data_IF_532233405829
#
_entry.id   IF_532233405829
#
_cell.length_a   1.000
_cell.length_b   1.000
_cell.length_c   1.000
_cell.angle_alpha   90.00
_cell.angle_beta   90.00
_cell.angle_gamma   90.00
#
_symmetry.space_group_name_H-M   'P 1'
#
loop_
_entity.id
_entity.type
_entity.pdbx_description
1 polymer ?
#
# COMPACT_ATOMS: atom_id res chain seq x y z
N UNK A 1 -9.03 6.39 -10.33
CA UNK A 1 -8.35 6.41 -9.24
C UNK A 1 -7.79 7.75 -9.10
N UNK A 2 -8.22 8.23 -7.96
CA UNK A 2 -7.12 9.56 -7.47
C UNK A 2 -6.11 9.11 -6.55
N UNK A 3 -5.90 8.07 -6.09
CA UNK A 3 -5.04 8.57 -4.91
C UNK A 3 -4.19 7.86 -5.69
N UNK A 4 -4.22 6.76 -6.52
CA UNK A 4 -2.99 6.58 -7.57
C UNK A 4 -2.32 7.81 -8.40
N UNK A 5 -2.83 8.90 -8.50
CA UNK A 5 -2.38 9.93 -9.32
C UNK A 5 -1.42 10.68 -8.58
N UNK A 6 -2.84 11.34 -7.75
CA UNK A 6 -2.12 12.35 -6.77
C UNK A 6 -2.20 12.32 -5.41
N UNK A 7 -2.39 10.96 -5.15
CA UNK A 7 -2.50 10.16 -3.96
C UNK A 7 -1.17 10.50 -2.77
N UNK A 8 -0.71 10.85 -1.61
CA UNK A 8 0.55 10.85 -1.10
C UNK A 8 -0.34 10.13 0.40
N UNK A 9 0.74 9.55 0.98
CA UNK A 9 0.48 8.98 2.75
C UNK A 9 1.09 9.86 3.56
N UNK A 10 2.23 10.37 2.86
CA UNK A 10 2.74 11.45 3.84
C UNK A 10 2.55 12.84 3.36
N UNK A 11 2.89 13.99 4.52
CA UNK A 11 3.00 15.84 3.35
C UNK A 11 4.09 15.44 2.46
N UNK A 12 4.16 16.12 1.37
CA UNK A 12 5.12 15.92 0.42
C UNK A 12 5.53 17.14 0.41
N UNK A 13 6.41 17.43 -0.25
CA UNK A 13 7.30 18.53 -0.45
C UNK A 13 6.62 19.79 -1.49
N UNK A 14 5.64 19.34 -2.36
CA UNK A 14 5.15 19.96 -3.19
C UNK A 14 3.33 19.18 -3.02
N UNK A 15 2.83 19.96 -3.18
CA UNK A 15 0.88 20.08 -3.50
C UNK A 15 0.96 19.46 -4.88
N UNK A 16 0.44 18.57 -5.61
CA UNK A 16 -0.01 18.48 -6.38
C UNK A 16 -1.30 18.58 -6.79
N UNK A 17 -1.50 18.85 -8.11
CA UNK A 17 -3.33 19.68 -8.25
C UNK A 17 -3.52 18.85 -9.60
N UNK A 18 -4.86 18.46 -9.62
CA UNK A 18 -5.24 17.58 -10.40
C UNK A 18 -6.85 18.33 -10.94
N UNK A 19 -7.11 18.28 -12.64
CA UNK A 19 -8.79 18.41 -12.51
C UNK A 19 -9.52 17.09 -12.92
N UNK A 20 -10.74 17.06 -12.15
CA UNK A 20 -11.58 16.14 -12.21
C UNK A 20 -12.63 16.53 -13.31
N UNK A 21 -13.23 15.60 -14.07
CA UNK A 21 -14.62 15.93 -14.92
C UNK A 21 -15.44 15.01 -14.18
N UNK A 22 -16.85 15.98 -14.32
CA UNK A 22 -17.83 15.03 -13.71
C UNK A 22 -18.79 15.75 -13.66
N UNK A 23 -20.13 14.87 -13.80
CA UNK A 23 -21.35 15.19 -13.93
C UNK A 23 -22.13 16.03 -12.32
N UNK A 24 -22.92 16.95 -12.04
CA UNK A 24 -23.30 17.82 -10.78
C UNK A 24 -24.80 16.87 -10.76
N UNK A 25 -24.71 15.96 -9.44
CA UNK A 25 -26.00 15.10 -9.29
C UNK A 25 -26.97 15.57 -9.13
N UNK A 26 -26.91 17.06 -8.89
CA UNK A 26 -28.25 17.70 -8.35
C UNK A 26 -28.76 18.55 -9.74
N UNK A 27 -27.53 19.21 -10.62
CA UNK A 27 -28.08 20.17 -11.77
C UNK A 27 -28.12 19.51 -12.75
N UNK A 28 -27.40 17.88 -12.58
CA UNK A 28 -27.00 17.57 -14.19
C UNK A 28 -26.07 17.65 -15.20
N UNK A 29 -25.46 19.07 -14.90
CA UNK A 29 -24.66 19.63 -15.60
C UNK A 29 -23.15 19.15 -15.65
N UNK A 30 -22.59 19.01 -16.80
CA UNK A 30 -21.04 18.97 -16.74
C UNK A 30 -20.02 19.80 -15.75
N UNK A 31 -19.49 19.50 -14.55
CA UNK A 31 -18.57 20.15 -13.75
C UNK A 31 -17.18 19.90 -13.68
N UNK A 32 -16.38 21.01 -13.86
CA UNK A 32 -14.65 20.54 -13.66
C UNK A 32 -14.48 21.03 -11.92
N UNK A 33 -13.78 20.17 -11.67
CA UNK A 33 -13.85 20.17 -10.03
C UNK A 33 -12.03 20.30 -10.04
N UNK A 34 -11.13 20.78 -9.44
CA UNK A 34 -10.06 21.40 -9.10
C UNK A 34 -9.75 20.46 -7.71
N UNK A 35 -8.61 19.48 -7.57
CA UNK A 35 -8.12 18.36 -5.99
C UNK A 35 -7.15 18.60 -6.26
N UNK A 36 -6.48 18.66 -5.02
CA UNK A 36 -4.83 18.37 -4.97
C UNK A 36 -4.73 17.26 -3.48
N UNK A 37 -3.47 16.82 -3.67
CA UNK A 37 -2.85 16.00 -3.10
C UNK A 37 -2.81 15.81 -1.07
N UNK A 38 -3.68 16.90 -0.63
CA UNK A 38 -3.93 17.40 0.16
C UNK A 38 -5.06 17.21 0.78
N UNK A 39 -5.96 17.25 0.20
CA UNK A 39 -7.60 16.93 0.33
C UNK A 39 -7.46 15.67 -0.10
N UNK A 40 -7.31 14.89 -0.67
CA UNK A 40 -6.85 13.01 -0.92
C UNK A 40 -6.35 12.44 0.27
N UNK A 41 -5.22 13.07 0.59
CA UNK A 41 -4.80 12.52 2.13
C UNK A 41 -5.21 12.56 3.04
N UNK A 42 -5.90 14.04 3.62
CA UNK A 42 -7.03 13.78 4.52
C UNK A 42 -7.93 12.94 4.51
N UNK A 43 -8.51 13.02 3.21
CA UNK A 43 -9.85 11.81 3.26
C UNK A 43 -9.43 10.79 2.71
N UNK A 44 -7.89 10.14 2.43
CA UNK A 44 -7.49 8.83 2.95
C UNK A 44 -6.66 8.22 3.79
N UNK A 45 -6.50 9.23 5.06
CA UNK A 45 -6.08 9.52 6.38
C UNK A 45 -6.61 8.03 7.36
N UNK A 46 -7.76 7.90 7.32
CA UNK A 46 -8.23 6.89 8.30
C UNK A 46 -7.79 5.38 8.06
N UNK A 47 -8.00 4.96 6.23
CA UNK A 47 -8.34 4.23 5.79
C UNK A 47 -6.31 3.89 5.75
N UNK A 48 -5.69 4.39 5.99
CA UNK A 48 -3.69 4.50 5.87
C UNK A 48 -3.82 4.36 7.38
N UNK A 49 -4.41 4.77 8.09
CA UNK A 49 -4.17 4.57 9.66
C UNK A 49 -4.67 3.06 9.68
N UNK A 50 -5.97 2.43 9.43
CA UNK A 50 -6.39 1.41 9.67
C UNK A 50 -5.16 -0.16 9.36
N UNK A 51 -4.57 0.25 7.90
CA UNK A 51 -3.28 -0.59 7.40
C UNK A 51 -2.50 -0.30 8.43
N UNK A 52 -2.21 0.70 9.33
CA UNK A 52 -0.81 0.31 10.48
C UNK A 52 -1.22 -0.18 11.12
N UNK A 53 -2.76 -0.14 12.25
CA UNK A 53 -2.85 -1.05 13.17
C UNK A 53 -3.03 -2.10 12.85
N UNK A 54 -3.31 -2.90 11.54
CA UNK A 54 -3.51 -4.24 11.51
C UNK A 54 -1.85 -4.74 10.81
N UNK A 55 -1.20 -3.96 10.33
CA UNK A 55 0.28 -4.33 10.19
C UNK A 55 0.97 -4.55 11.93
N UNK A 56 0.39 -3.57 12.83
CA UNK A 56 0.90 -3.33 13.94
C UNK A 56 0.49 -4.90 15.14
N UNK A 57 -1.15 -4.93 14.57
CA UNK A 57 -1.24 -6.18 15.42
C UNK A 57 -0.53 -7.57 14.94
N UNK A 58 -0.41 -7.59 13.59
CA UNK A 58 0.30 -8.82 12.86
C UNK A 58 1.50 -9.13 13.20
N UNK A 59 2.25 -8.00 13.78
CA UNK A 59 3.94 -7.99 14.10
C UNK A 59 3.23 -8.34 15.89
N UNK A 60 2.58 -7.60 16.58
CA UNK A 60 2.38 -8.06 17.63
C UNK A 60 1.98 -9.70 18.05
N UNK A 61 1.26 -10.56 17.18
CA UNK A 61 1.46 -11.78 16.93
C UNK A 61 1.90 -12.96 16.96
N UNK A 62 3.24 -12.76 16.49
CA UNK A 62 4.21 -12.94 15.85
C UNK A 62 5.28 -13.99 17.02
N UNK A 63 5.54 -14.72 16.64
CA UNK A 63 6.89 -15.66 17.55
C UNK A 63 8.02 -14.59 17.61
N UNK A 64 8.42 -14.55 18.63
CA UNK A 64 10.29 -13.41 18.85
C UNK A 64 10.87 -13.70 17.97
N UNK A 65 11.03 -15.27 17.60
CA UNK A 65 12.08 -15.95 16.66
C UNK A 65 11.79 -15.23 14.93
N UNK A 66 10.52 -15.00 14.34
CA UNK A 66 10.43 -14.52 13.41
C UNK A 66 10.02 -12.68 13.63
N UNK A 67 9.74 -12.31 14.51
CA UNK A 67 10.43 -10.88 14.90
C UNK A 67 11.40 -10.32 14.62
N UNK A 68 12.48 -11.07 14.87
CA UNK A 68 13.50 -11.10 15.03
C UNK A 68 14.60 -10.45 13.14
N UNK A 69 13.64 -11.65 12.45
CA UNK A 69 13.69 -11.82 11.42
C UNK A 69 13.62 -11.00 10.17
N UNK A 70 12.07 -9.97 10.72
CA UNK A 70 11.40 -9.49 10.35
C UNK A 70 12.24 -7.62 10.75
N UNK A 71 12.73 -7.70 11.85
CA UNK A 71 13.94 -6.41 12.07
C UNK A 71 15.11 -6.32 11.26
N UNK A 72 15.60 -7.45 10.72
CA UNK A 72 16.44 -7.40 9.67
C UNK A 72 16.06 -7.30 8.78
N UNK A 73 15.39 -8.39 7.85
CA UNK A 73 14.44 -8.45 6.36
C UNK A 73 13.65 -7.27 6.43
N UNK A 74 12.79 -6.53 7.30
CA UNK A 74 11.65 -5.82 6.81
C UNK A 74 10.50 -6.37 6.11
N UNK A 75 9.63 -5.69 5.67
CA UNK A 75 8.71 -5.62 5.04
C UNK A 75 8.58 -5.32 3.77
N UNK A 76 8.13 -6.48 3.36
CA UNK A 76 7.96 -6.47 1.61
C UNK A 76 6.48 -5.83 1.46
N UNK A 77 6.58 -4.83 0.51
CA UNK A 77 4.51 -4.26 0.04
C UNK A 77 4.30 -4.68 -1.04
N UNK A 78 2.83 -4.82 -1.42
CA UNK A 78 2.67 -5.87 -2.72
C UNK A 78 1.55 -5.39 -3.26
N UNK A 79 0.77 -5.65 -4.39
CA UNK A 79 -0.67 -4.98 -4.64
C UNK A 79 -0.91 -3.81 -4.97
N UNK A 80 -2.06 -3.49 -5.25
CA UNK A 80 -2.46 -2.21 -6.23
C UNK A 80 -2.16 -1.13 -5.11
N UNK A 81 -2.28 -1.11 -4.28
CA UNK A 81 -2.34 -0.39 -2.88
C UNK A 81 -0.95 0.29 -2.48
N UNK A 82 0.26 -0.83 -2.54
CA UNK A 82 1.61 -0.50 -2.39
C UNK A 82 2.25 0.78 -3.60
N UNK A 83 1.21 0.70 -3.93
CA UNK A 83 1.30 2.37 -5.77
C UNK A 83 1.12 3.60 -4.66
N UNK A 84 0.02 3.33 -3.79
CA UNK A 84 0.29 4.77 -3.40
C UNK A 84 1.24 5.49 -3.02
N UNK A 85 1.65 6.56 -3.41
CA UNK A 85 2.91 7.64 -2.76
C UNK A 85 3.01 7.54 -1.29
N UNK A 86 4.48 7.07 -1.55
CA UNK A 86 5.07 7.13 0.46
C UNK A 86 4.07 6.27 1.38
N UNK A 87 3.65 5.44 0.88
CA UNK A 87 3.24 4.67 2.10
C UNK A 87 4.03 3.49 2.70
N UNK A 88 4.99 2.92 1.87
CA UNK A 88 6.31 2.51 2.22
C UNK A 88 7.16 3.43 3.55
N UNK A 89 7.12 4.92 3.20
CA UNK A 89 7.43 5.58 4.28
C UNK A 89 7.11 6.19 5.38
N UNK A 90 5.99 6.05 5.19
CA UNK A 90 4.92 6.21 6.37
C UNK A 90 4.57 5.29 7.30
N UNK A 91 5.16 3.80 6.68
CA UNK A 91 4.52 2.35 7.96
C UNK A 91 6.26 2.43 8.38
N UNK A 92 7.55 2.88 7.55
CA UNK A 92 8.67 2.75 8.04
C UNK A 92 8.67 3.61 9.59
N UNK A 93 7.72 5.10 8.99
CA UNK A 93 8.29 6.35 10.45
C UNK A 93 7.49 5.59 11.63
N UNK A 94 6.14 4.77 11.26
CA UNK A 94 5.33 4.76 12.31
C UNK A 94 6.06 3.05 12.88
N UNK A 95 6.33 2.00 11.90
CA UNK A 95 7.01 0.80 12.88
C UNK A 95 8.60 0.74 13.07
N UNK A 96 8.92 1.78 12.45
CA UNK A 96 10.77 1.56 12.60
C UNK A 96 11.51 0.91 11.28
N UNK A 97 10.96 -0.08 10.69
CA UNK A 97 10.88 -1.27 10.21
C UNK A 97 11.64 -0.96 9.25
N UNK A 98 12.42 -1.98 8.09
CA UNK A 98 12.50 -1.81 7.03
C UNK A 98 11.26 -1.85 6.15
N UNK A 99 10.96 -1.02 5.23
CA UNK A 99 9.84 -1.37 4.49
C UNK A 99 10.10 -0.93 2.65
N UNK A 100 10.06 -1.91 2.14
CA UNK A 100 10.13 -2.08 0.75
C UNK A 100 9.24 -2.26 -0.23
N UNK A 101 9.02 -1.60 -1.41
CA UNK A 101 8.09 -1.71 -2.29
C UNK A 101 8.38 -3.22 -3.56
N UNK A 102 7.57 -3.83 -3.67
CA UNK A 102 8.12 -4.92 -4.43
C UNK A 102 8.51 -4.43 -5.88
N UNK A 103 9.49 -4.71 -6.79
CA UNK A 103 9.63 -4.19 -8.35
C UNK A 103 8.38 -4.60 -9.44
N UNK A 104 7.52 -5.25 -9.05
CA UNK A 104 6.14 -5.54 -9.83
C UNK A 104 4.81 -5.56 -8.87
N UNK A 105 4.35 -4.63 -8.12
CA UNK A 105 3.65 -5.25 -6.69
C UNK A 105 2.38 -5.61 -7.59
N UNK A 106 1.82 -5.14 -8.60
CA UNK A 106 0.43 -5.75 -9.16
C UNK A 106 0.57 -7.17 -9.69
N UNK A 107 1.90 -7.95 -10.01
CA UNK A 107 1.75 -9.00 -10.64
C UNK A 107 2.86 -9.72 -9.56
N UNK A 108 3.08 -9.63 -8.50
CA UNK A 108 3.97 -10.34 -7.23
C UNK A 108 3.44 -11.63 -6.65
N UNK A 109 2.10 -11.39 -6.45
CA UNK A 109 1.15 -12.59 -6.42
C UNK A 109 1.21 -14.10 -7.13
N UNK A 110 0.86 -13.08 -8.75
CA UNK A 110 0.84 -14.17 -9.85
C UNK A 110 2.29 -15.11 -10.29
N UNK A 111 3.19 -13.63 -10.01
CA UNK A 111 4.30 -14.45 -10.51
C UNK A 111 4.93 -16.04 -9.30
N UNK A 112 4.31 -15.62 -8.15
CA UNK A 112 4.50 -16.34 -6.71
C UNK A 112 4.02 -17.66 -7.19
N UNK A 113 2.56 -17.66 -7.19
CA UNK A 113 2.28 -18.74 -7.63
C UNK A 113 2.35 -19.44 -8.83
N UNK A 114 2.89 -18.57 -10.02
CA UNK A 114 3.68 -19.52 -10.82
C UNK A 114 5.10 -19.99 -10.01
N UNK A 115 5.33 -19.42 -10.00
CA UNK A 115 7.18 -20.31 -9.05
C UNK A 115 6.65 -21.35 -7.89
N UNK A 116 5.76 -21.32 -7.45
CA UNK A 116 4.96 -22.59 -6.64
C UNK A 116 4.54 -23.75 -7.47
N UNK A 117 4.20 -23.29 -8.65
CA UNK A 117 3.46 -24.53 -9.54
C UNK A 117 5.13 -24.87 -9.89
N UNK A 118 6.04 -24.42 -10.86
CA UNK A 118 6.68 -25.13 -10.98
C UNK A 118 7.67 -26.06 -10.18
N UNK A 119 7.45 -25.30 -8.61
CA UNK A 119 8.44 -26.26 -7.16
C UNK A 119 7.30 -27.18 -6.56
N UNK A 120 6.48 -27.38 -7.19
CA UNK A 120 5.39 -28.39 -6.67
C UNK A 120 5.29 -29.75 -6.02
N UNK A 121 6.32 -30.20 -6.70
CA UNK A 121 6.99 -31.70 -6.04
C UNK A 121 7.83 -31.32 -4.38
N UNK A 122 8.38 -30.49 -4.56
CA UNK A 122 8.61 -29.65 -3.27
C UNK A 122 7.93 -29.44 -2.25
N UNK A 123 7.39 -28.67 -2.93
CA UNK A 123 6.30 -28.26 -2.15
C UNK A 123 5.37 -28.81 -1.09
N UNK A 124 4.94 -30.41 -1.89
CA UNK A 124 3.99 -31.09 -1.78
C UNK A 124 4.67 -31.90 0.19
N UNK A 125 6.23 -31.81 0.07
CA UNK A 125 6.85 -32.30 1.18
C UNK A 125 6.82 -31.67 2.09
N UNK A 126 6.57 -30.73 2.32
CA UNK A 126 6.40 -29.21 3.19
C UNK A 126 4.83 -28.76 3.49
N UNK A 127 3.89 -28.84 2.92
CA UNK A 127 2.94 -28.87 2.91
C UNK A 127 2.31 -29.51 3.86
N UNK A 128 1.81 -28.60 5.18
CA UNK A 128 0.86 -29.90 5.94
C UNK A 128 -0.62 -29.82 5.95
#
# INVERSE_FOLDING_TARGET
MLFRSIGNACAGDKVERMQIKGRDLVSGIPKIIGIDSDEIREAISFQIEEIFETVKDALEKNPPELSADIIEKGIVLTGGGALLKNLDKFLHEKTGLPITVADDPLSSVVRGSGKALDSIDILRQVMI
#
